data_IF_423820512728
#
_entry.id   IF_423820512728
#
_cell.length_a   1.000
_cell.length_b   1.000
_cell.length_c   1.000
_cell.angle_alpha   90.00
_cell.angle_beta   90.00
_cell.angle_gamma   90.00
#
_symmetry.space_group_name_H-M   'P 1'
#
loop_
_entity.id
_entity.type
_entity.pdbx_description
1 polymer ?
#
# COMPACT_ATOMS: atom_id res chain seq x y z
N UNK A 1 23.81 -0.50 4.08
CA UNK A 1 24.27 -1.47 3.50
C UNK A 1 24.87 -2.55 4.87
N UNK A 2 25.46 -1.98 6.02
CA UNK A 2 25.96 -2.72 6.89
C UNK A 2 24.82 -3.40 7.99
N UNK A 3 23.47 -2.51 8.11
CA UNK A 3 22.53 -3.54 8.77
C UNK A 3 22.00 -4.02 8.10
N UNK A 4 21.54 -3.66 6.80
CA UNK A 4 20.87 -4.77 5.57
C UNK A 4 21.80 -6.44 5.81
N UNK A 5 22.69 -6.46 5.65
CA UNK A 5 23.86 -7.89 6.04
C UNK A 5 23.58 -8.35 7.11
N UNK A 6 23.46 -7.43 8.39
CA UNK A 6 23.24 -8.12 9.07
C UNK A 6 21.52 -8.77 9.37
N UNK A 7 20.46 -7.85 9.13
CA UNK A 7 18.98 -8.45 9.08
C UNK A 7 19.06 -10.64 7.98
N UNK A 8 20.07 -10.11 6.94
CA UNK A 8 20.09 -11.43 6.06
C UNK A 8 21.14 -12.03 6.80
N UNK A 9 22.13 -12.31 7.29
CA UNK A 9 23.15 -12.84 8.50
C UNK A 9 21.74 -14.08 9.43
N UNK A 10 20.76 -12.91 10.02
CA UNK A 10 20.14 -13.55 10.81
C UNK A 10 19.18 -14.01 10.35
N UNK A 11 18.46 -14.01 9.47
CA UNK A 11 17.43 -14.47 8.87
C UNK A 11 17.96 -16.13 8.21
N UNK A 12 19.26 -15.66 7.83
CA UNK A 12 19.97 -17.45 7.77
C UNK A 12 20.09 -18.02 8.50
N UNK A 13 20.52 -17.64 9.75
CA UNK A 13 20.58 -18.49 11.35
C UNK A 13 19.05 -18.72 12.05
N UNK A 14 17.83 -18.21 11.26
CA UNK A 14 16.70 -18.56 12.09
C UNK A 14 16.16 -20.33 10.67
N UNK A 15 16.38 -19.66 9.17
CA UNK A 15 16.38 -20.85 8.45
C UNK A 15 16.90 -22.19 8.69
N UNK A 16 18.38 -21.85 9.18
CA UNK A 16 19.31 -23.13 9.06
C UNK A 16 19.02 -23.97 10.99
N UNK A 17 18.45 -22.97 11.44
CA UNK A 17 17.57 -23.58 12.77
C UNK A 17 16.30 -24.25 12.36
N UNK A 18 15.46 -23.53 11.74
CA UNK A 18 14.50 -24.74 11.16
C UNK A 18 14.70 -25.68 10.16
N UNK A 19 15.81 -25.63 9.92
CA UNK A 19 16.41 -27.21 8.77
C UNK A 19 16.64 -28.01 9.66
N UNK A 20 17.13 -27.66 10.56
CA UNK A 20 17.96 -28.81 11.62
C UNK A 20 17.15 -28.89 12.59
N UNK A 21 15.84 -28.35 12.95
CA UNK A 21 15.17 -29.08 13.71
C UNK A 21 13.91 -29.47 12.39
N UNK A 22 13.65 -29.75 11.79
CA UNK A 22 13.10 -30.38 10.85
C UNK A 22 11.70 -29.86 10.51
N UNK A 23 11.55 -28.23 11.28
CA UNK A 23 10.38 -27.46 11.09
C UNK A 23 10.05 -26.71 9.93
N UNK A 24 10.69 -26.88 9.09
CA UNK A 24 11.00 -25.86 7.80
C UNK A 24 9.87 -25.77 7.15
N UNK A 25 9.61 -27.13 6.77
CA UNK A 25 8.54 -27.71 5.79
C UNK A 25 7.01 -27.24 6.89
N UNK A 26 6.83 -26.92 7.93
CA UNK A 26 5.31 -26.57 8.56
C UNK A 26 5.54 -25.20 9.43
N UNK A 27 6.27 -24.32 8.98
CA UNK A 27 6.61 -23.07 9.33
C UNK A 27 6.52 -22.21 8.20
N UNK A 28 5.83 -20.36 8.71
CA UNK A 28 5.42 -19.89 7.45
C UNK A 28 6.46 -18.77 7.95
N UNK A 29 7.23 -18.26 7.17
CA UNK A 29 8.49 -17.43 7.01
C UNK A 29 8.15 -16.19 6.06
N UNK A 30 7.60 -15.26 7.04
CA UNK A 30 7.12 -14.28 6.28
C UNK A 30 8.60 -12.72 6.26
N UNK A 31 9.12 -12.76 5.46
CA UNK A 31 10.19 -10.86 5.42
C UNK A 31 9.07 -9.99 4.66
N UNK A 32 8.97 -8.97 5.36
CA UNK A 32 8.27 -7.36 5.36
C UNK A 32 8.70 -6.47 6.29
N UNK A 33 8.19 -5.49 5.23
CA UNK A 33 8.31 -3.95 6.36
C UNK A 33 6.59 -3.35 7.04
N UNK A 34 6.51 -2.32 7.64
CA UNK A 34 5.38 -1.75 7.95
C UNK A 34 4.71 -0.99 6.64
N UNK A 35 6.12 0.04 5.80
CA UNK A 35 6.17 0.66 4.83
C UNK A 35 7.45 0.64 4.11
N UNK A 36 7.14 1.44 2.81
CA UNK A 36 8.55 1.58 2.09
C UNK A 36 9.38 3.12 2.68
N UNK A 37 10.18 3.76 2.16
CA UNK A 37 11.03 4.73 2.53
C UNK A 37 11.69 5.48 1.29
N UNK A 38 11.72 6.64 1.29
CA UNK A 38 12.28 7.74 0.42
C UNK A 38 13.74 8.10 0.73
N UNK A 39 14.73 7.40 -0.13
CA UNK A 39 16.47 7.48 0.26
C UNK A 39 16.86 9.02 -0.81
N UNK A 40 15.92 9.77 -1.22
CA UNK A 40 16.28 10.90 -2.20
C UNK A 40 15.15 10.98 -2.95
N UNK A 41 14.49 9.85 -3.12
CA UNK A 41 13.63 10.13 -4.64
C UNK A 41 12.23 11.11 -4.36
N UNK A 42 12.06 12.03 -5.02
CA UNK A 42 11.16 12.95 -5.09
C UNK A 42 11.92 14.41 -4.06
N UNK A 43 13.22 14.03 -3.80
CA UNK A 43 13.79 15.19 -2.98
C UNK A 43 13.07 14.58 -1.20
N UNK A 44 12.46 13.91 -0.95
CA UNK A 44 12.45 13.11 0.62
C UNK A 44 13.63 12.32 0.95
N UNK A 45 13.65 12.86 1.98
CA UNK A 45 14.26 11.39 3.16
C UNK A 45 13.73 11.55 3.95
N UNK A 46 12.29 10.24 4.17
CA UNK A 46 11.42 9.82 5.06
C UNK A 46 10.33 8.83 4.69
N UNK A 47 9.15 9.00 5.08
CA UNK A 47 8.06 7.92 4.22
C UNK A 47 6.68 9.20 4.18
N UNK A 48 6.01 8.42 4.75
CA UNK A 48 4.25 9.19 4.51
C UNK A 48 3.68 9.49 3.37
N UNK A 49 4.48 10.28 2.25
CA UNK A 49 3.96 9.94 0.77
C UNK A 49 3.06 9.34 0.08
N UNK A 50 2.12 9.12 -0.33
CA UNK A 50 1.66 7.99 -1.13
C UNK A 50 2.58 7.59 -2.37
N UNK A 51 3.61 7.93 -2.59
CA UNK A 51 4.33 7.54 -3.46
C UNK A 51 4.76 6.46 -3.55
N UNK A 52 5.38 5.44 -4.41
CA UNK A 52 5.57 3.91 -4.27
C UNK A 52 6.76 4.06 -3.75
N UNK A 53 7.72 4.64 -3.58
CA UNK A 53 8.88 4.42 -2.83
C UNK A 53 7.96 4.04 -1.12
N UNK A 54 7.33 4.95 -0.56
CA UNK A 54 6.86 5.28 0.85
C UNK A 54 5.43 4.08 0.82
N UNK A 55 4.58 3.80 0.14
CA UNK A 55 3.87 3.24 0.08
C UNK A 55 3.58 1.62 -0.13
N UNK A 56 5.15 1.14 -1.10
CA UNK A 56 5.44 -0.33 -1.55
C UNK A 56 6.46 -0.48 -0.61
N UNK A 57 6.10 -1.58 0.10
CA UNK A 57 7.04 -2.63 1.09
C UNK A 57 7.72 -3.95 0.55
N UNK A 58 9.00 -4.46 0.59
CA UNK A 58 9.19 -5.58 0.56
C UNK A 58 8.21 -6.52 1.02
N UNK A 59 7.88 -7.48 0.18
CA UNK A 59 7.13 -8.71 1.13
C UNK A 59 7.84 -10.14 0.11
N UNK A 60 8.21 -10.90 1.13
CA UNK A 60 8.43 -12.57 0.69
C UNK A 60 7.91 -12.95 1.52
N UNK A 61 7.46 -14.48 0.76
CA UNK A 61 6.89 -15.20 1.94
C UNK A 61 7.29 -16.59 1.64
N UNK A 62 7.40 -17.76 2.59
CA UNK A 62 7.85 -18.58 2.29
C UNK A 62 6.73 -19.65 3.40
N UNK A 63 5.97 -20.99 2.95
CA UNK A 63 5.82 -22.04 3.22
C UNK A 63 5.83 -23.09 2.64
N UNK A 64 6.79 -24.32 2.71
CA UNK A 64 6.86 -24.88 1.24
C UNK A 64 6.03 -26.46 1.42
N UNK A 65 5.38 -26.17 2.21
CA UNK A 65 3.69 -27.35 2.24
C UNK A 65 3.27 -27.02 1.54
N UNK A 66 2.45 -26.06 1.31
CA UNK A 66 1.29 -24.89 1.28
C UNK A 66 1.52 -24.04 -0.43
N UNK A 67 2.67 -23.37 0.20
CA UNK A 67 2.50 -22.15 -1.04
C UNK A 67 3.46 -22.88 -2.31
N UNK A 68 3.35 -22.20 -3.67
CA UNK A 68 4.08 -22.58 -4.93
C UNK A 68 5.33 -21.73 -5.01
N UNK A 69 6.07 -22.15 -5.46
CA UNK A 69 7.72 -22.46 -4.90
C UNK A 69 7.66 -21.29 -6.61
N UNK A 70 8.61 -20.05 -6.21
CA UNK A 70 9.06 -19.75 -7.01
C UNK A 70 8.05 -19.02 -8.01
N UNK A 71 7.02 -18.37 -7.50
CA UNK A 71 5.84 -17.26 -8.20
C UNK A 71 6.33 -15.82 -7.54
N UNK A 72 5.61 -15.18 -8.44
CA UNK A 72 5.52 -13.60 -8.16
C UNK A 72 3.49 -13.13 -8.41
N UNK A 73 3.15 -12.33 -7.18
CA UNK A 73 2.12 -12.29 -7.40
C UNK A 73 2.09 -10.63 -7.23
N UNK A 74 1.56 -10.04 -8.34
CA UNK A 74 1.67 -8.56 -8.42
C UNK A 74 0.49 -7.83 -8.00
N UNK A 75 -1.18 -8.54 -7.44
CA UNK A 75 -1.82 -8.46 -6.40
C UNK A 75 -1.69 -7.33 -5.80
N UNK A 76 -2.91 -6.09 -5.47
CA UNK A 76 -2.79 -5.20 -4.62
C UNK A 76 -2.86 -5.67 -2.86
N UNK A 77 -1.97 -5.83 -2.40
CA UNK A 77 -2.05 -6.75 -1.17
C UNK A 77 -1.43 -5.68 -0.18
N UNK A 78 -2.40 -5.44 0.94
CA UNK A 78 -1.91 -4.41 2.36
C UNK A 78 -1.80 -5.25 3.67
N UNK A 79 -0.64 -4.49 4.08
CA UNK A 79 -0.11 -5.01 6.03
C UNK A 79 -1.39 -5.70 5.96
N UNK A 80 -2.34 -4.66 6.16
CA UNK A 80 -3.71 -5.37 6.42
C UNK A 80 -4.82 -6.59 6.61
N UNK A 81 -3.92 -6.90 5.48
CA UNK A 81 -4.82 -8.38 4.96
C UNK A 81 -3.49 -9.67 5.67
N UNK A 82 -2.42 -9.15 6.09
CA UNK A 82 -1.14 -10.27 6.72
C UNK A 82 -2.49 -11.11 8.35
N UNK A 83 -2.96 -10.28 9.34
CA UNK A 83 -3.75 -11.01 9.84
C UNK A 83 -4.53 -11.73 9.24
N UNK A 84 -5.61 -11.56 8.20
CA UNK A 84 -6.61 -12.01 7.78
C UNK A 84 -5.90 -13.54 6.97
N UNK A 85 -4.66 -13.22 6.39
CA UNK A 85 -3.96 -14.66 6.05
C UNK A 85 -3.63 -15.95 7.30
N UNK A 86 -2.71 -15.40 7.74
CA UNK A 86 -2.60 -15.87 9.37
C UNK A 86 -4.09 -16.80 9.94
N UNK A 87 -5.17 -15.95 10.25
CA UNK A 87 -5.90 -16.47 10.42
C UNK A 87 -6.91 -17.86 10.02
N UNK A 88 -6.73 -17.39 8.24
CA UNK A 88 -6.79 -18.85 7.07
C UNK A 88 -5.94 -19.58 7.56
N UNK A 89 -4.76 -19.16 7.54
CA UNK A 89 -3.78 -20.58 7.47
C UNK A 89 -4.22 -21.23 8.79
N UNK A 90 -4.53 -20.87 9.59
CA UNK A 90 -5.17 -21.38 11.37
C UNK A 90 -6.68 -21.94 11.06
N UNK A 91 -7.13 -21.82 10.19
CA UNK A 91 -8.30 -22.45 9.82
C UNK A 91 -9.91 -21.77 10.90
N UNK A 92 -8.99 -20.37 11.04
CA UNK A 92 -9.97 -19.36 11.67
C UNK A 92 -10.99 -18.84 10.77
N UNK A 93 -11.66 -18.35 10.50
CA UNK A 93 -12.60 -17.60 10.30
C UNK A 93 -12.07 -15.98 10.61
N UNK A 94 -11.71 -14.86 9.96
CA UNK A 94 -11.82 -13.51 10.20
C UNK A 94 -13.11 -12.74 10.69
N UNK A 95 -12.54 -12.15 12.08
CA UNK A 95 -13.37 -10.90 12.55
C UNK A 95 -14.36 -10.22 11.64
N UNK A 96 -15.77 -9.81 11.86
CA UNK A 96 -16.24 -9.49 10.49
C UNK A 96 -15.45 -7.52 10.90
N UNK A 97 -15.30 -7.48 11.69
CA UNK A 97 -14.26 -6.06 12.26
C UNK A 97 -13.10 -6.18 11.24
N UNK A 98 -12.47 -7.50 10.51
CA UNK A 98 -11.37 -7.10 10.02
C UNK A 98 -11.47 -6.38 8.53
N UNK A 99 -11.17 -5.64 8.08
CA UNK A 99 -11.02 -4.84 6.52
C UNK A 99 -9.99 -5.70 5.78
N UNK A 100 -9.05 -6.14 6.37
CA UNK A 100 -8.41 -6.84 5.69
C UNK A 100 -8.53 -8.02 4.92
N UNK A 101 -8.28 -8.53 3.86
CA UNK A 101 -8.72 -9.89 2.88
C UNK A 101 -7.31 -11.03 2.72
N UNK A 102 -7.75 -12.48 3.46
CA UNK A 102 -6.51 -13.57 3.09
C UNK A 102 -6.48 -13.47 1.95
N UNK A 103 -5.29 -13.34 1.19
CA UNK A 103 -4.47 -13.84 -0.24
C UNK A 103 -3.78 -15.15 -0.06
N UNK A 104 -4.39 -16.21 0.67
CA UNK A 104 -3.96 -17.46 0.63
C UNK A 104 -4.33 -18.31 -0.29
N UNK A 105 -4.98 -17.71 -1.05
CA UNK A 105 -5.81 -18.48 -2.55
C UNK A 105 -4.81 -18.05 -3.61
N UNK A 106 -4.49 -17.08 -3.39
CA UNK A 106 -3.03 -16.12 -4.78
C UNK A 106 -1.91 -17.04 -4.22
N UNK A 107 -1.62 -17.35 -3.20
CA UNK A 107 -0.56 -18.26 -2.89
C UNK A 107 -0.08 -19.64 -3.07
N UNK A 108 -1.44 -20.15 -3.39
CA UNK A 108 -1.21 -21.46 -3.30
C UNK A 108 -1.73 -22.28 -4.88
N UNK A 109 -2.41 -21.22 -5.48
CA UNK A 109 -2.84 -21.41 -7.08
C UNK A 109 -2.38 -20.65 -8.10
N UNK A 110 -2.27 -20.87 -9.39
CA UNK A 110 -1.82 -19.91 -10.18
C UNK A 110 -2.61 -18.88 -11.28
N UNK A 111 -4.11 -19.44 -10.65
CA UNK A 111 -5.35 -19.24 -11.30
C UNK A 111 -6.81 -18.56 -10.35
N UNK A 112 -5.67 -17.16 -9.75
CA UNK A 112 -6.46 -16.06 -8.89
C UNK A 112 -7.50 -14.98 -9.56
N UNK A 113 -8.16 -15.10 -9.29
CA UNK A 113 -8.67 -13.02 -9.12
C UNK A 113 -8.30 -12.41 -8.67
N UNK A 114 -8.21 -11.15 -8.90
CA UNK A 114 -7.44 -10.32 -7.92
C UNK A 114 -7.90 -10.10 -7.02
N UNK A 115 -7.33 -9.64 -5.83
CA UNK A 115 -7.36 -9.62 -4.04
C UNK A 115 -8.43 -8.36 -4.23
N UNK A 116 -8.36 -7.34 -4.49
CA UNK A 116 -9.15 -5.92 -5.06
C UNK A 116 -8.28 -5.59 -6.21
N UNK A 117 -8.98 -4.43 -6.83
CA UNK A 117 -8.94 -3.86 -8.00
C UNK A 117 -8.40 -2.30 -7.38
N UNK A 118 -8.74 -1.71 -6.15
CA UNK A 118 -8.16 -0.83 -5.76
C UNK A 118 -7.72 -0.51 -4.12
N UNK A 119 -6.96 0.37 -4.08
CA UNK A 119 -6.61 0.27 -2.32
C UNK A 119 -6.85 1.93 -2.02
N UNK A 120 -7.44 2.15 -0.74
CA UNK A 120 -7.58 3.95 -0.81
C UNK A 120 -6.39 4.05 0.44
N UNK A 121 -5.75 5.33 0.40
CA UNK A 121 -4.66 5.46 1.60
C UNK A 121 -5.12 6.93 1.92
N UNK A 122 -4.65 7.33 3.56
CA UNK A 122 -5.02 8.70 3.98
C UNK A 122 -3.94 8.66 5.22
N UNK A 123 -2.97 9.90 5.11
CA UNK A 123 -2.68 10.87 5.87
C UNK A 123 -2.87 11.94 6.49
N UNK A 124 -3.41 12.13 7.80
CA UNK A 124 -3.73 12.61 8.66
C UNK A 124 -3.24 13.84 8.64
N UNK A 125 -1.68 13.47 9.04
CA UNK A 125 -1.17 14.77 9.70
C UNK A 125 -0.51 15.85 8.58
N UNK A 126 -0.41 17.10 8.81
CA UNK A 126 -0.25 17.72 7.69
C UNK A 126 1.05 18.88 8.48
N UNK A 127 1.71 18.92 7.38
CA UNK A 127 3.19 19.80 7.43
C UNK A 127 3.07 20.67 5.78
N UNK A 128 3.49 21.94 5.78
CA UNK A 128 4.07 22.38 4.52
C UNK A 128 4.62 21.96 3.61
N UNK A 129 5.51 20.85 4.04
CA UNK A 129 6.66 19.93 3.63
C UNK A 129 6.45 18.93 3.68
N UNK A 130 5.02 18.42 3.97
CA UNK A 130 4.47 17.16 3.91
C UNK A 130 2.71 16.80 3.90
N UNK A 131 1.94 17.51 2.77
CA UNK A 131 0.57 18.30 3.08
C UNK A 131 -0.02 16.77 3.48
N UNK A 132 -1.50 16.99 3.86
CA UNK A 132 -1.74 16.17 4.55
C UNK A 132 -2.71 15.91 3.00
N UNK A 133 -3.11 14.71 3.15
CA UNK A 133 -3.44 13.87 1.55
C UNK A 133 -4.44 12.56 1.76
N UNK A 134 -4.80 12.22 0.91
CA UNK A 134 -5.76 11.11 0.27
C UNK A 134 -5.48 10.79 -0.77
N UNK A 135 -5.89 9.39 -1.24
CA UNK A 135 -5.80 8.48 -2.55
C UNK A 135 -6.15 7.52 -2.78
N UNK A 136 -6.31 7.08 -3.39
CA UNK A 136 -6.75 6.09 -4.37
C UNK A 136 -5.60 5.62 -5.43
N UNK A 137 -5.31 4.23 -5.48
CA UNK A 137 -4.16 3.19 -6.17
C UNK A 137 -5.07 1.61 -6.85
N UNK A 138 -4.94 2.01 -7.94
CA UNK A 138 -5.28 0.41 -9.01
C UNK A 138 -3.34 0.31 -9.37
N UNK A 139 -4.00 -0.98 -9.85
CA UNK A 139 -2.73 -1.54 -10.70
C UNK A 139 -1.88 -0.77 -11.27
N UNK A 140 -3.02 -0.06 -12.04
CA UNK A 140 -2.31 0.82 -13.12
C UNK A 140 -2.41 2.41 -12.94
N UNK A 141 -2.85 3.05 -12.22
CA UNK A 141 -3.11 4.38 -11.99
C UNK A 141 -3.38 4.72 -10.49
N UNK A 142 -2.63 6.15 -10.28
CA UNK A 142 -2.74 6.73 -9.36
C UNK A 142 -3.02 7.81 -9.17
N UNK A 143 -4.54 8.07 -8.20
CA UNK A 143 -4.87 9.85 -7.85
C UNK A 143 -4.97 10.20 -6.54
N UNK A 144 -4.50 11.75 -6.60
CA UNK A 144 -3.80 11.90 -4.66
C UNK A 144 -4.61 12.83 -4.79
N UNK A 145 -5.41 13.53 -3.08
CA UNK A 145 -5.96 14.85 -3.37
C UNK A 145 -5.09 15.16 -1.84
N UNK A 146 -4.50 16.02 -2.05
CA UNK A 146 -3.47 17.16 -1.14
C UNK A 146 -4.63 18.00 -0.78
N UNK A 147 -5.37 18.02 0.48
CA UNK A 147 -6.65 18.87 1.37
C UNK A 147 -5.72 19.85 2.00
N UNK A 148 -4.18 19.73 2.49
CA UNK A 148 -3.73 20.77 2.72
C UNK A 148 -3.81 21.44 4.05
N UNK A 149 -5.01 20.56 5.02
CA UNK A 149 -4.81 21.31 6.01
C UNK A 149 -5.03 19.85 7.46
N UNK A 150 -4.90 20.49 8.70
CA UNK A 150 -4.77 19.28 9.20
C UNK A 150 -6.10 18.98 9.99
N UNK A 151 -6.79 19.33 10.07
CA UNK A 151 -8.33 18.92 10.21
C UNK A 151 -8.57 18.69 12.43
N UNK A 152 -7.68 19.94 12.51
CA UNK A 152 -7.54 19.81 14.26
C UNK A 152 -7.09 18.93 14.64
N UNK A 153 -6.49 17.68 14.11
CA UNK A 153 -5.66 16.94 14.65
C UNK A 153 -4.45 16.94 15.56
N UNK A 154 -4.24 16.42 16.38
CA UNK A 154 -2.76 16.44 17.21
C UNK A 154 -1.65 16.57 16.40
N UNK A 155 -0.59 17.23 16.51
CA UNK A 155 0.37 16.65 15.79
C UNK A 155 0.85 17.56 14.35
N UNK A 156 -0.03 18.37 14.42
CA UNK A 156 -0.52 19.07 12.60
C UNK A 156 -0.23 20.33 12.91
N UNK A 157 0.56 21.04 11.85
CA UNK A 157 0.38 22.36 11.50
C UNK A 157 -0.57 23.03 11.32
N UNK A 158 -0.96 24.14 11.84
CA UNK A 158 -1.94 25.36 11.48
C UNK A 158 -1.91 26.06 10.49
N UNK A 159 -0.61 26.16 10.26
CA UNK A 159 -0.15 26.72 8.59
C UNK A 159 -0.96 26.02 7.35
N UNK A 160 -1.95 26.54 6.30
CA UNK A 160 -2.30 25.21 5.51
C UNK A 160 -1.68 25.94 4.65
N UNK A 161 -1.39 24.62 3.28
CA UNK A 161 -1.45 24.75 1.93
C UNK A 161 -2.16 24.82 1.17
N UNK A 162 -1.72 25.07 -0.13
CA UNK A 162 -2.44 24.85 -1.36
C UNK A 162 -2.99 23.47 -1.30
N UNK A 163 -4.25 23.41 -2.00
CA UNK A 163 -5.33 22.07 -2.03
C UNK A 163 -4.73 21.75 -3.71
N UNK A 164 -4.41 20.68 -3.46
CA UNK A 164 -3.80 20.09 -5.31
C UNK A 164 -4.05 18.21 -5.74
N UNK A 165 -3.73 17.99 -6.62
CA UNK A 165 -4.37 17.02 -7.34
C UNK A 165 -3.17 16.32 -8.09
N UNK A 166 -3.02 15.21 -7.73
CA UNK A 166 -1.83 14.37 -8.59
C UNK A 166 -2.57 13.17 -9.25
N UNK A 167 -2.14 12.70 -10.51
CA UNK A 167 -2.63 11.56 -11.12
C UNK A 167 -1.57 11.34 -12.22
N UNK A 168 -1.15 10.08 -12.11
CA UNK A 168 -0.13 9.45 -12.56
C UNK A 168 -0.39 8.18 -13.00
N UNK A 169 -0.06 7.75 -14.14
CA UNK A 169 -0.10 6.82 -14.95
C UNK A 169 1.22 5.51 -14.83
N UNK A 170 1.03 4.61 -14.13
CA UNK A 170 2.00 4.38 -13.33
C UNK A 170 2.96 2.70 -14.10
N UNK A 171 2.04 2.95 -15.20
CA UNK A 171 2.53 1.93 -16.14
C UNK A 171 3.42 2.58 -17.01
N UNK A 172 3.11 3.93 -17.71
CA UNK A 172 4.03 4.68 -18.56
C UNK A 172 5.39 5.27 -17.33
N UNK A 173 5.01 6.05 -16.23
CA UNK A 173 5.47 6.83 -14.93
C UNK A 173 5.44 5.62 -13.71
N UNK A 174 6.49 4.62 -13.62
CA UNK A 174 6.04 3.71 -12.73
C UNK A 174 6.96 4.87 -11.17
N UNK A 175 7.81 5.83 -11.50
CA UNK A 175 8.72 6.53 -10.56
C UNK A 175 7.34 7.60 -10.37
N UNK A 176 6.66 7.97 -11.11
CA UNK A 176 5.78 9.27 -10.73
C UNK A 176 6.25 10.41 -10.93
N UNK A 177 6.89 10.64 -11.70
CA UNK A 177 7.81 12.34 -11.79
C UNK A 177 7.29 12.97 -12.71
N UNK A 178 6.51 12.73 -13.22
CA UNK A 178 5.03 13.53 -14.35
C UNK A 178 3.72 13.58 -13.70
N UNK A 179 3.53 14.48 -12.88
CA UNK A 179 1.56 14.88 -12.56
C UNK A 179 1.00 14.65 -14.08
N UNK A 180 0.21 14.36 -13.94
CA UNK A 180 -0.75 14.42 -15.54
C UNK A 180 -2.09 14.56 -15.11
N UNK A 181 -2.53 14.98 -14.03
CA UNK A 181 -3.86 15.40 -13.62
C UNK A 181 -4.38 16.46 -14.51
N UNK A 182 -4.02 17.36 -15.47
CA UNK A 182 -4.31 18.33 -16.36
C UNK A 182 -4.60 17.86 -17.71
N UNK A 183 -3.74 16.73 -17.86
CA UNK A 183 -3.34 16.42 -19.17
C UNK A 183 -4.96 15.64 -19.81
N UNK A 184 -5.75 16.59 -20.61
CA UNK A 184 -6.94 15.92 -21.31
C UNK A 184 -7.28 14.76 -21.73
N UNK A 185 -5.92 13.95 -21.79
CA UNK A 185 -5.76 12.76 -22.48
C UNK A 185 -6.57 11.69 -21.60
N UNK A 186 -6.01 11.60 -19.90
CA UNK A 186 -6.39 11.09 -18.52
C UNK A 186 -7.74 11.38 -18.00
N UNK A 187 -8.50 12.62 -18.80
CA UNK A 187 -9.41 12.77 -17.84
C UNK A 187 -10.51 11.88 -17.38
N UNK A 188 -11.24 10.98 -18.41
CA UNK A 188 -12.11 9.89 -18.29
C UNK A 188 -11.33 8.98 -17.40
N UNK A 189 -10.28 8.36 -17.06
CA UNK A 189 -9.31 8.09 -16.01
C UNK A 189 -9.52 8.59 -14.66
N UNK A 190 -9.29 9.62 -14.67
CA UNK A 190 -9.17 10.40 -13.57
C UNK A 190 -10.78 10.91 -13.02
N UNK A 191 -11.79 10.78 -13.83
CA UNK A 191 -13.14 10.95 -13.32
C UNK A 191 -13.48 9.27 -12.74
N UNK A 192 -13.41 8.30 -13.44
CA UNK A 192 -13.16 7.44 -12.86
C UNK A 192 -12.94 6.94 -11.54
N UNK A 193 -11.65 7.24 -11.60
CA UNK A 193 -10.54 6.89 -10.30
C UNK A 193 -11.33 7.67 -9.25
N UNK A 194 -11.80 9.09 -9.54
CA UNK A 194 -12.25 10.19 -8.62
C UNK A 194 -13.57 9.25 -7.42
N UNK A 195 -14.26 9.06 -8.55
CA UNK A 195 -15.72 7.62 -8.34
C UNK A 195 -15.31 7.23 -7.30
N UNK A 196 -14.28 6.39 -7.55
CA UNK A 196 -13.79 4.88 -7.11
C UNK A 196 -13.13 5.51 -5.50
N UNK A 197 -12.73 6.49 -5.66
CA UNK A 197 -12.15 7.19 -4.57
C UNK A 197 -13.13 7.25 -3.37
N UNK A 198 -14.01 8.24 -3.75
CA UNK A 198 -15.04 8.76 -2.79
C UNK A 198 -15.73 7.59 -2.17
N UNK A 199 -15.99 6.01 -2.75
CA UNK A 199 -16.55 5.31 -2.80
C UNK A 199 -15.69 4.19 -1.71
N UNK A 200 -14.65 4.30 -1.94
CA UNK A 200 -13.01 3.96 -1.30
C UNK A 200 -13.40 4.22 0.21
N UNK A 201 -13.08 5.53 0.48
CA UNK A 201 -13.81 6.23 0.98
C UNK A 201 -14.30 6.22 2.35
N UNK A 202 -15.42 5.85 1.76
CA UNK A 202 -16.44 5.52 2.49
C UNK A 202 -16.88 4.36 2.86
N UNK A 203 -16.60 3.73 1.88
CA UNK A 203 -16.09 2.06 2.70
C UNK A 203 -14.72 2.13 3.35
N UNK A 204 -14.16 2.83 3.90
CA UNK A 204 -12.93 2.83 5.00
C UNK A 204 -13.70 3.63 6.35
N UNK A 205 -14.76 4.24 6.05
CA UNK A 205 -15.24 4.75 7.18
C UNK A 205 -14.72 6.02 7.39
N UNK A 206 -14.01 6.74 6.24
CA UNK A 206 -13.49 7.95 6.64
C UNK A 206 -14.65 9.01 6.27
N UNK A 207 -15.18 10.16 6.95
CA UNK A 207 -16.39 11.15 7.03
C UNK A 207 -15.73 12.12 6.92
N UNK A 208 -14.50 12.35 7.27
CA UNK A 208 -13.57 13.88 8.05
C UNK A 208 -13.11 14.85 6.91
N UNK A 209 -13.07 14.29 5.08
CA UNK A 209 -12.41 15.21 4.64
C UNK A 209 -13.49 15.37 3.38
N UNK A 210 -13.99 15.68 3.30
CA UNK A 210 -14.60 16.46 1.81
C UNK A 210 -13.72 16.58 0.12
N UNK A 211 -14.15 15.17 -0.50
CA UNK A 211 -13.39 15.46 -1.91
C UNK A 211 -14.16 16.26 -2.82
N UNK A 212 -13.43 17.22 -3.44
CA UNK A 212 -13.98 18.60 -4.41
C UNK A 212 -14.54 17.90 -5.12
N UNK A 213 -15.49 17.91 -6.09
CA UNK A 213 -16.00 17.58 -7.46
C UNK A 213 -14.94 18.03 -8.51
N UNK A 214 -14.52 17.04 -9.05
CA UNK A 214 -13.30 17.56 -10.50
C UNK A 214 -14.16 17.75 -11.98
N UNK A 215 -14.97 17.28 -11.72
CA UNK A 215 -16.10 17.99 -13.39
C UNK A 215 -15.55 19.81 -13.48
N UNK A 216 -15.29 20.37 -12.61
CA UNK A 216 -15.24 21.71 -12.75
C UNK A 216 -13.82 22.46 -12.91
N UNK A 217 -12.91 21.32 -13.34
CA UNK A 217 -11.49 21.63 -13.18
C UNK A 217 -11.27 21.25 -14.86
#
# INVERSE_FOLDING_TARGET
MRCAASIDDNLQKIIDHLKESNQINNTIIIYTSDQGYFLGEHGFFDKRMMYEESSRMPFVISYPNKILKSQRIDDLILNLDIPSLFLDYAGIKSPKSFQGKSFKKALESKNNLPIREFTYYRYWEHSPVRPAHLGIRSEKNKLIYFYGEGLNKNNTSKVKSEKAWEYYDLIKDPYELKNEFYNPKYKNEILKLHQELIKQKKLAGDIETLIPNINEI
#
